data_IF_688504757767
#
_entry.id   IF_688504757767
#
_cell.length_a   1.000
_cell.length_b   1.000
_cell.length_c   1.000
_cell.angle_alpha   90.00
_cell.angle_beta   90.00
_cell.angle_gamma   90.00
#
_symmetry.space_group_name_H-M   'P 1'
#
loop_
_entity.id
_entity.type
_entity.pdbx_description
1 polymer ?
#
# COMPACT_ATOMS: atom_id res chain seq x y z
N UNK A 1 -34.46 -2.85 6.57
CA UNK A 1 -33.61 -2.61 5.81
C UNK A 1 -33.63 -0.45 6.17
N UNK A 2 -34.23 0.06 5.74
CA UNK A 2 -34.27 1.34 5.49
C UNK A 2 -33.57 1.61 6.88
N UNK A 3 -34.23 1.45 8.07
CA UNK A 3 -32.84 1.78 9.64
C UNK A 3 -31.50 1.40 9.18
N UNK A 4 -31.25 0.27 8.82
CA UNK A 4 -30.17 -0.26 8.66
C UNK A 4 -29.35 0.67 7.98
N UNK A 5 -29.62 1.13 6.41
CA UNK A 5 -29.00 2.18 5.86
C UNK A 5 -29.02 3.37 5.62
N UNK A 6 -29.61 4.08 6.95
CA UNK A 6 -29.60 5.23 8.01
C UNK A 6 -28.79 5.62 8.74
N UNK A 7 -28.46 3.78 9.81
CA UNK A 7 -27.54 3.95 10.18
C UNK A 7 -25.78 3.87 9.55
N UNK A 8 -26.02 3.10 8.29
CA UNK A 8 -24.89 3.36 7.38
C UNK A 8 -24.50 4.74 7.32
N UNK A 9 -24.87 5.39 6.84
CA UNK A 9 -24.98 6.89 6.31
C UNK A 9 -24.52 7.63 7.08
N UNK A 10 -24.87 7.30 8.52
CA UNK A 10 -24.42 7.91 9.73
C UNK A 10 -22.75 7.82 9.81
N UNK A 11 -22.46 6.48 9.64
CA UNK A 11 -20.78 6.67 10.07
C UNK A 11 -20.48 7.66 9.32
N UNK A 12 -19.32 7.88 9.81
CA UNK A 12 -18.47 9.11 9.05
C UNK A 12 -17.48 8.53 8.64
N UNK A 13 -16.52 8.71 7.27
CA UNK A 13 -15.44 8.13 7.11
C UNK A 13 -15.93 6.71 5.78
N UNK A 14 -16.64 6.10 6.53
CA UNK A 14 -16.61 4.53 6.20
C UNK A 14 -16.93 4.69 4.31
N UNK A 15 -17.04 5.76 3.61
CA UNK A 15 -16.99 5.82 1.96
C UNK A 15 -15.95 6.01 1.49
N UNK A 16 -14.85 6.51 2.04
CA UNK A 16 -13.24 7.30 1.98
C UNK A 16 -12.48 6.18 2.52
N UNK A 17 -13.06 5.12 3.20
CA UNK A 17 -11.95 3.74 3.71
C UNK A 17 -11.49 3.18 2.48
N UNK A 18 -12.26 2.31 1.81
CA UNK A 18 -12.31 2.03 0.21
C UNK A 18 -11.06 2.64 -0.28
N UNK A 19 -11.51 3.91 -0.98
CA UNK A 19 -10.37 4.70 -1.95
C UNK A 19 -8.55 4.46 -0.70
N UNK A 20 -9.13 5.08 0.24
CA UNK A 20 -8.02 6.00 1.25
C UNK A 20 -6.72 4.20 1.38
N UNK A 21 -7.40 3.41 1.45
CA UNK A 21 -6.70 1.77 2.04
C UNK A 21 -6.13 0.90 0.87
N UNK A 22 -7.08 0.97 -0.19
CA UNK A 22 -6.39 0.65 -1.46
C UNK A 22 -5.24 0.47 -1.88
N UNK A 23 -4.96 2.31 -2.01
CA UNK A 23 -3.52 2.82 -2.13
C UNK A 23 -2.43 2.65 -1.48
N UNK A 24 -2.64 2.12 -0.01
CA UNK A 24 -1.85 1.98 1.25
C UNK A 24 -1.47 0.64 1.55
N UNK A 25 -2.54 0.05 0.90
CA UNK A 25 -1.79 -1.72 0.82
C UNK A 25 -0.42 -2.17 0.54
N UNK A 26 -0.21 -1.52 -0.86
CA UNK A 26 0.40 -2.25 -1.81
C UNK A 26 1.67 -1.56 -1.01
N UNK A 27 1.70 -0.22 -0.78
CA UNK A 27 3.10 0.41 -0.08
C UNK A 27 3.50 -0.60 0.88
N UNK A 28 2.70 -0.34 1.86
CA UNK A 28 2.83 -1.31 3.00
C UNK A 28 3.53 -2.82 2.99
N UNK A 29 3.14 -3.61 1.59
CA UNK A 29 3.30 -4.42 1.04
C UNK A 29 5.24 -4.14 0.67
N UNK A 30 4.90 -3.58 -0.11
CA UNK A 30 6.40 -2.84 -0.04
C UNK A 30 7.54 -2.75 1.14
N UNK A 31 7.57 -1.85 2.07
CA UNK A 31 8.13 -1.63 3.00
C UNK A 31 8.30 -3.09 3.63
N UNK A 32 7.35 -3.99 3.57
CA UNK A 32 7.49 -5.26 4.71
C UNK A 32 8.23 -5.57 3.51
N UNK A 33 8.27 -5.96 2.45
CA UNK A 33 9.56 -7.18 1.76
C UNK A 33 11.00 -6.12 1.85
N UNK A 34 10.95 -4.88 1.42
CA UNK A 34 12.45 -4.05 1.80
C UNK A 34 13.08 -4.45 3.11
N UNK A 35 11.64 -4.09 4.46
CA UNK A 35 12.40 -4.25 5.74
C UNK A 35 12.78 -6.04 5.82
N UNK A 36 12.43 -6.70 5.52
CA UNK A 36 12.59 -8.71 5.53
C UNK A 36 13.46 -8.64 6.10
N UNK A 37 14.77 -8.40 5.07
CA UNK A 37 16.26 -8.91 5.59
C UNK A 37 17.13 -7.62 6.45
N UNK A 38 16.72 -6.80 7.10
CA UNK A 38 16.87 -5.39 8.14
C UNK A 38 16.43 -5.78 8.92
N UNK A 39 15.25 -5.82 9.30
CA UNK A 39 14.38 -5.18 10.41
C UNK A 39 12.71 -6.52 10.39
N UNK A 40 13.48 -8.05 10.71
CA UNK A 40 11.93 -9.38 10.25
C UNK A 40 10.75 -8.89 11.09
N UNK A 41 11.40 -8.72 11.97
CA UNK A 41 9.83 -8.10 13.10
C UNK A 41 8.91 -7.00 12.81
N UNK A 42 9.45 -6.16 12.04
CA UNK A 42 8.87 -4.80 11.53
C UNK A 42 7.71 -5.25 10.50
N UNK A 43 9.29 -6.18 9.52
CA UNK A 43 8.56 -6.55 8.53
C UNK A 43 7.14 -7.32 8.41
N UNK A 44 7.08 -8.09 9.76
CA UNK A 44 6.41 -9.05 10.29
C UNK A 44 4.80 -8.37 10.44
N UNK A 45 5.46 -7.44 11.55
CA UNK A 45 3.99 -6.48 11.53
C UNK A 45 3.40 -5.54 10.48
N UNK A 46 4.02 -4.92 9.39
CA UNK A 46 3.50 -4.43 8.62
C UNK A 46 2.95 -5.58 7.02
N UNK A 47 2.97 -6.61 7.25
CA UNK A 47 2.68 -7.64 6.48
C UNK A 47 1.06 -8.26 7.00
N UNK A 48 1.05 -8.20 8.39
CA UNK A 48 0.19 -8.48 9.66
C UNK A 48 -0.79 -6.70 8.99
N UNK A 49 -0.66 -5.96 9.37
CA UNK A 49 -1.06 -4.81 9.23
C UNK A 49 -2.19 -4.54 7.46
N UNK A 50 -0.61 -4.76 6.22
CA UNK A 50 -1.54 -4.68 5.44
C UNK A 50 -2.65 -5.70 5.21
N UNK A 51 -2.46 -6.74 5.31
CA UNK A 51 -3.76 -7.74 5.76
C UNK A 51 -5.27 -7.13 6.30
N UNK A 52 -4.85 -6.91 7.36
CA UNK A 52 -6.04 -6.05 8.61
C UNK A 52 -6.61 -5.18 7.44
N UNK A 53 -5.92 -4.13 7.03
CA UNK A 53 -6.84 -3.04 6.09
C UNK A 53 -7.08 -3.68 4.78
N UNK A 54 -6.82 -5.08 4.51
CA UNK A 54 -7.61 -5.67 3.41
C UNK A 54 -8.87 -5.95 3.34
N UNK A 55 -8.45 -6.57 4.75
CA UNK A 55 -10.29 -6.85 5.05
C UNK A 55 -10.98 -5.76 5.52
N UNK A 56 -11.00 -4.57 5.96
CA UNK A 56 -11.44 -3.55 6.41
C UNK A 56 -11.79 -2.75 5.30
N UNK A 57 -11.06 -3.02 3.93
CA UNK A 57 -11.15 -2.60 2.90
C UNK A 57 -12.35 -3.01 2.24
N UNK A 58 -12.37 -4.47 2.24
CA UNK A 58 -13.69 -5.59 1.56
C UNK A 58 -14.83 -5.27 2.75
N UNK A 59 -15.10 -4.89 3.90
CA UNK A 59 -16.34 -4.83 4.69
C UNK A 59 -16.43 -3.53 4.64
N UNK A 60 -16.05 -2.39 4.09
CA UNK A 60 -16.60 -0.93 3.92
C UNK A 60 -16.81 -0.89 2.74
N UNK A 61 -16.25 -1.77 1.67
CA UNK A 61 -17.04 -1.50 0.38
C UNK A 61 -18.24 -2.43 0.00
N UNK A 62 -18.26 -3.14 0.88
CA UNK A 62 -19.64 -4.27 1.14
C UNK A 62 -20.50 -3.61 1.72
N UNK A 63 -20.62 -3.03 2.63
CA UNK A 63 -21.23 -2.05 3.14
C UNK A 63 -21.68 -0.77 2.11
N UNK A 64 -20.66 0.02 2.16
CA UNK A 64 -20.82 1.15 0.69
C UNK A 64 -21.68 0.52 -0.17
N UNK A 65 -21.60 -0.18 -1.05
CA UNK A 65 -21.54 -0.76 -2.31
C UNK A 65 -20.81 -0.51 -2.63
N UNK A 66 -19.60 0.19 -2.43
CA UNK A 66 -18.38 0.61 -3.45
C UNK A 66 -18.01 -0.36 -4.14
N UNK A 67 -17.76 -0.17 -5.35
CA UNK A 67 -16.58 -1.39 -6.27
C UNK A 67 -15.54 -0.88 -6.57
N UNK A 68 -14.47 -1.71 -6.19
CA UNK A 68 -12.72 -1.35 -6.51
C UNK A 68 -12.12 -2.07 -7.15
N UNK A 69 -11.44 -1.90 -7.52
CA UNK A 69 -10.12 -2.91 -8.69
C UNK A 69 -9.11 -2.72 -7.98
N UNK A 70 -8.44 -3.76 -7.26
CA UNK A 70 -7.31 -4.13 -6.37
C UNK A 70 -6.24 -4.50 -7.16
N UNK A 71 -6.11 -4.86 -8.80
CA UNK A 71 -5.28 -4.66 -9.66
C UNK A 71 -4.28 -3.44 -9.59
N UNK A 72 -5.74 -2.02 -10.53
CA UNK A 72 -5.90 -1.15 -10.66
C UNK A 72 -4.77 -0.20 -9.63
N UNK A 73 -5.50 -0.44 -8.35
CA UNK A 73 -4.65 0.07 -7.42
C UNK A 73 -3.27 -0.51 -7.17
N UNK A 74 -3.20 -1.52 -6.84
CA UNK A 74 -1.71 -2.14 -6.75
C UNK A 74 -1.08 -1.90 -8.18
N UNK A 75 -1.52 -1.71 -9.73
CA UNK A 75 -0.79 -1.34 -10.26
C UNK A 75 -0.13 0.34 -10.12
N UNK A 76 -1.19 0.98 -9.85
CA UNK A 76 -0.59 2.75 -9.78
C UNK A 76 0.31 2.73 -8.45
N UNK A 77 0.14 2.08 -7.36
CA UNK A 77 1.15 2.07 -6.55
C UNK A 77 3.08 1.39 -6.45
N UNK A 78 2.77 0.10 -7.61
CA UNK A 78 3.86 0.38 -8.06
C UNK A 78 4.40 1.20 -9.09
N UNK A 79 3.90 1.72 -10.00
CA UNK A 79 4.25 3.10 -10.88
C UNK A 79 4.87 4.01 -9.68
N UNK A 80 4.04 4.24 -9.15
CA UNK A 80 4.43 5.32 -7.77
C UNK A 80 5.94 4.90 -7.14
N UNK A 81 5.73 3.51 -6.90
CA UNK A 81 7.06 3.16 -6.08
C UNK A 81 8.01 3.29 -6.76
N UNK A 82 7.96 3.01 -8.45
CA UNK A 82 9.06 2.87 -9.18
C UNK A 82 9.56 4.30 -9.64
N UNK A 83 8.63 5.30 -9.61
CA UNK A 83 8.41 6.65 -9.86
C UNK A 83 9.80 7.10 -8.57
N UNK A 84 9.41 6.84 -7.14
CA UNK A 84 10.18 6.96 -6.05
C UNK A 84 11.63 6.46 -5.99
N UNK A 85 11.93 5.45 -6.64
CA UNK A 85 13.02 4.39 -6.42
C UNK A 85 13.99 5.00 -7.50
N UNK A 86 13.63 5.70 -9.24
CA UNK A 86 14.13 6.38 -9.99
C UNK A 86 14.42 8.04 -9.78
N UNK A 87 13.57 8.32 -8.68
CA UNK A 87 14.04 9.62 -7.72
C UNK A 87 15.22 9.45 -7.18
N UNK A 88 15.48 8.54 -5.93
CA UNK A 88 16.47 8.70 -4.99
C UNK A 88 17.29 8.37 -5.68
N UNK A 89 17.23 6.56 -6.60
CA UNK A 89 18.79 6.58 -7.40
C UNK A 89 19.34 8.12 -8.65
N UNK A 90 18.69 8.36 -8.78
CA UNK A 90 18.93 9.97 -9.71
C UNK A 90 19.53 10.91 -8.13
N UNK A 91 19.13 10.76 -6.87
CA UNK A 91 19.64 11.48 -6.11
C UNK A 91 20.99 10.95 -5.49
N UNK A 92 21.06 9.89 -5.61
CA UNK A 92 22.25 8.79 -5.27
C UNK A 92 23.47 9.36 -6.20
N UNK A 93 23.26 9.09 -7.32
CA UNK A 93 24.11 9.10 -8.27
C UNK A 93 24.93 10.39 -7.97
N UNK A 94 24.10 11.66 -8.09
CA UNK A 94 24.16 12.86 -7.77
C UNK A 94 25.30 13.31 -6.65
N UNK A 95 25.10 12.42 -5.40
CA UNK A 95 25.66 12.73 -4.35
C UNK A 95 27.06 12.11 -4.51
N UNK A 96 26.82 10.91 -5.29
CA UNK A 96 27.81 9.55 -4.72
C UNK A 96 28.29 9.05 -6.15
N UNK A 97 28.85 10.20 -7.12
CA UNK A 97 29.02 9.47 -8.57
C UNK A 97 30.18 8.39 -8.48
N UNK A 98 30.78 7.53 -7.58
CA UNK A 98 31.90 6.70 -7.31
C UNK A 98 30.80 5.69 -7.20
N UNK A 99 29.45 5.27 -6.27
CA UNK A 99 28.87 4.52 -5.53
C UNK A 99 28.40 3.60 -6.93
N UNK A 100 29.56 2.52 -7.00
CA UNK A 100 29.04 1.64 -7.83
C UNK A 100 27.56 1.06 -7.79
N UNK A 101 26.86 1.38 -8.36
CA UNK A 101 25.23 0.74 -8.81
C UNK A 101 25.31 -0.28 -8.15
N UNK A 102 24.11 -0.94 -6.77
CA UNK A 102 23.93 -1.89 -6.05
C UNK A 102 23.51 -3.19 -7.14
N UNK A 103 24.16 -3.63 -8.11
CA UNK A 103 23.12 -4.65 -8.94
C UNK A 103 22.92 -5.73 -7.81
N UNK A 104 21.34 -5.55 -8.50
CA UNK A 104 20.16 -7.54 -7.82
C UNK A 104 21.21 -8.11 -8.08
N UNK A 105 21.62 -8.75 -6.80
CA UNK A 105 21.82 -10.50 -6.51
C UNK A 105 21.31 -11.09 -8.42
N UNK A 106 21.69 -12.10 -8.95
CA UNK A 106 21.02 -13.12 -9.66
C UNK A 106 21.24 -14.13 -8.48
N UNK A 107 20.00 -14.47 -8.02
CA UNK A 107 19.51 -15.58 -7.45
C UNK A 107 18.22 -16.26 -7.92
#
# INVERSE_FOLDING_TARGET
LLQIQKRVKSIRGVYEVPEALLFSIPVIRFLSSSLFNLIPHVSKRLCELSINLGSMTVDSATITGANFDLKVATRQSSNFLDEVKLMVDSKISKLYPNLESVKPDPT
#
